data_IF_386263149997
#
_entry.id   IF_386263149997
#
_cell.length_a   1.000
_cell.length_b   1.000
_cell.length_c   1.000
_cell.angle_alpha   90.00
_cell.angle_beta   90.00
_cell.angle_gamma   90.00
#
_symmetry.space_group_name_H-M   'P 1'
#
loop_
_entity.id
_entity.type
_entity.pdbx_description
1 polymer ?
#
# COMPACT_ATOMS: atom_id res chain seq x y z
N UNK A 1 -24.07 7.88 12.30
CA UNK A 1 -23.66 8.61 10.68
C UNK A 1 -23.97 7.65 9.65
N UNK A 2 -24.86 7.55 8.98
CA UNK A 2 -25.48 6.56 7.79
C UNK A 2 -23.88 6.72 6.90
N UNK A 3 -24.24 5.54 6.30
CA UNK A 3 -22.94 5.01 4.72
C UNK A 3 -23.11 5.86 3.85
N UNK A 4 -23.90 6.58 3.28
CA UNK A 4 -23.83 7.43 2.80
C UNK A 4 -23.20 9.06 2.67
N UNK A 5 -23.41 9.08 3.90
CA UNK A 5 -22.43 10.64 4.43
C UNK A 5 -20.82 9.42 4.86
N UNK A 6 -20.75 8.88 5.06
CA UNK A 6 -19.53 8.39 5.27
C UNK A 6 -18.09 8.07 3.43
N UNK A 7 -19.57 7.60 2.47
CA UNK A 7 -19.07 7.82 1.04
C UNK A 7 -18.69 8.89 0.74
N UNK A 8 -19.97 9.90 1.15
CA UNK A 8 -19.56 10.97 0.73
C UNK A 8 -18.06 12.21 1.00
N UNK A 9 -18.22 11.37 2.62
CA UNK A 9 -16.87 11.98 2.57
C UNK A 9 -14.97 11.58 2.04
N UNK A 10 -15.17 10.33 2.04
CA UNK A 10 -14.17 9.86 1.39
C UNK A 10 -13.75 10.18 -0.24
N UNK A 11 -15.00 10.20 -0.86
CA UNK A 11 -14.99 10.99 -1.95
C UNK A 11 -14.50 12.61 -2.05
N UNK A 12 -15.11 13.34 -1.15
CA UNK A 12 -14.84 14.75 -1.10
C UNK A 12 -12.85 14.91 -0.93
N UNK A 13 -12.87 13.67 -0.02
CA UNK A 13 -11.30 13.59 0.26
C UNK A 13 -10.11 13.30 -0.76
N UNK A 14 -10.74 12.35 -1.59
CA UNK A 14 -10.00 11.99 -2.85
C UNK A 14 -9.91 13.31 -3.83
N UNK A 15 -11.25 13.91 -4.04
CA UNK A 15 -10.77 15.12 -5.04
C UNK A 15 -10.07 16.25 -4.22
N UNK A 16 -10.20 16.19 -3.23
CA UNK A 16 -9.26 17.41 -1.91
C UNK A 16 -7.58 16.78 -2.47
N UNK A 17 -7.71 15.98 -2.37
CA UNK A 17 -6.01 15.43 -2.41
C UNK A 17 -5.70 15.30 -3.76
N UNK A 18 -6.50 14.75 -4.49
CA UNK A 18 -5.91 15.38 -6.22
C UNK A 18 -5.58 16.46 -6.01
N UNK A 19 -6.59 17.57 -5.79
CA UNK A 19 -6.52 18.53 -5.99
C UNK A 19 -4.82 19.30 -5.15
N UNK A 20 -4.72 19.08 -4.15
CA UNK A 20 -3.53 18.98 -3.55
C UNK A 20 -2.17 18.66 -4.01
N UNK A 21 -2.32 16.99 -4.64
CA UNK A 21 -1.35 16.39 -5.40
C UNK A 21 -0.55 17.89 -6.77
N UNK A 22 -2.05 18.40 -7.46
CA UNK A 22 -1.82 18.60 -9.02
C UNK A 22 -1.41 19.69 -8.43
N UNK A 23 -1.67 20.69 -7.37
CA UNK A 23 -0.77 21.43 -7.01
C UNK A 23 0.47 21.62 -6.45
N UNK A 24 0.86 20.66 -5.77
CA UNK A 24 2.36 20.26 -5.57
C UNK A 24 2.90 20.04 -6.53
N UNK A 25 2.67 19.33 -7.80
CA UNK A 25 3.25 19.22 -8.88
C UNK A 25 3.28 20.39 -9.34
N UNK A 26 2.47 21.07 -9.84
CA UNK A 26 2.59 22.82 -10.44
C UNK A 26 3.96 23.46 -9.60
N UNK A 27 3.60 23.89 -8.24
CA UNK A 27 5.11 23.89 -7.52
C UNK A 27 6.22 23.81 -8.04
N UNK A 28 6.41 22.28 -7.81
CA UNK A 28 7.70 21.78 -8.91
C UNK A 28 7.90 22.03 -9.35
N UNK A 29 7.23 22.54 -10.63
CA UNK A 29 7.15 22.52 -12.09
C UNK A 29 7.56 24.08 -12.40
N UNK A 30 7.17 24.87 -11.43
CA UNK A 30 7.35 25.96 -11.41
C UNK A 30 9.02 26.70 -10.64
N UNK A 31 9.39 25.68 -9.78
CA UNK A 31 10.60 25.85 -8.79
C UNK A 31 11.38 25.27 -10.10
N UNK A 32 11.20 24.56 -11.09
CA UNK A 32 11.97 23.13 -11.87
C UNK A 32 13.08 22.50 -11.72
N UNK A 33 13.30 22.11 -12.57
CA UNK A 33 14.91 21.54 -12.54
C UNK A 33 15.08 20.19 -11.25
N UNK A 34 16.08 20.14 -10.84
CA UNK A 34 16.30 19.21 -9.35
C UNK A 34 15.78 19.91 -8.29
N UNK A 35 15.71 21.35 -7.50
CA UNK A 35 15.00 21.70 -6.64
C UNK A 35 13.94 21.55 -6.89
N UNK A 36 13.21 21.69 -7.73
CA UNK A 36 11.34 21.36 -7.97
C UNK A 36 11.26 20.13 -7.72
N UNK A 37 11.61 19.05 -7.74
CA UNK A 37 11.45 17.68 -7.55
C UNK A 37 12.20 17.11 -6.07
N UNK A 38 12.63 18.43 -5.60
CA UNK A 38 13.14 18.12 -4.10
C UNK A 38 12.06 18.96 -2.98
N UNK A 39 11.40 19.83 -3.90
CA UNK A 39 10.36 20.31 -3.12
C UNK A 39 8.97 19.49 -2.89
N UNK A 40 8.94 19.07 -4.66
CA UNK A 40 7.44 18.45 -4.75
C UNK A 40 7.56 16.88 -3.48
N UNK A 41 8.62 16.54 -3.41
CA UNK A 41 8.83 14.78 -2.91
C UNK A 41 9.00 15.58 -1.19
N UNK A 42 9.47 16.48 -1.19
CA UNK A 42 9.15 16.85 0.53
C UNK A 42 7.82 17.38 0.91
N UNK A 43 7.62 17.95 -0.27
CA UNK A 43 5.68 18.32 0.31
C UNK A 43 4.33 17.01 0.01
N UNK A 44 4.68 16.28 -0.84
CA UNK A 44 3.82 15.06 -0.96
C UNK A 44 4.32 14.09 0.72
N UNK A 45 5.56 14.11 0.17
CA UNK A 45 5.86 12.95 1.75
C UNK A 45 5.50 13.67 3.42
N UNK A 46 5.24 14.95 3.49
CA UNK A 46 5.47 15.97 4.55
C UNK A 46 3.39 15.51 4.24
N UNK A 47 2.77 15.69 3.73
CA UNK A 47 1.37 15.80 3.15
C UNK A 47 0.80 14.42 4.17
N UNK A 48 1.26 13.44 2.81
CA UNK A 48 1.08 11.77 3.50
C UNK A 48 1.17 11.68 4.38
N UNK A 49 2.49 12.09 5.68
CA UNK A 49 2.96 11.58 7.08
C UNK A 49 1.50 12.35 7.57
N UNK A 50 1.36 13.49 7.79
CA UNK A 50 0.72 14.19 8.18
C UNK A 50 -1.31 13.68 7.85
N UNK A 51 -1.36 13.51 6.97
CA UNK A 51 -2.97 12.76 6.54
C UNK A 51 -3.05 11.71 7.36
N UNK A 52 -1.80 10.25 7.12
CA UNK A 52 -1.50 9.22 7.76
C UNK A 52 -2.14 9.04 9.29
N UNK A 53 -1.20 10.40 10.28
CA UNK A 53 -0.80 10.14 11.23
C UNK A 53 -2.64 10.79 11.78
N UNK A 54 -3.27 11.42 11.07
CA UNK A 54 -4.62 12.14 11.68
C UNK A 54 -6.00 10.40 10.90
N UNK A 55 -5.61 10.10 9.91
CA UNK A 55 -6.07 8.73 9.76
C UNK A 55 -6.38 7.78 10.66
N UNK A 56 -5.05 7.59 11.16
CA UNK A 56 -5.02 6.67 12.29
C UNK A 56 -5.46 6.70 13.08
N UNK A 57 -5.59 8.69 14.05
CA UNK A 57 -5.85 8.73 14.91
C UNK A 57 -7.93 9.01 14.70
N UNK A 58 -8.43 8.81 13.94
CA UNK A 58 -9.44 9.48 13.53
C UNK A 58 -10.20 8.27 12.68
N UNK A 59 -9.59 6.90 13.06
CA UNK A 59 -9.98 5.57 12.11
C UNK A 59 -11.59 5.41 13.03
N UNK A 60 -12.18 5.01 12.34
CA UNK A 60 -13.84 4.76 12.35
C UNK A 60 -14.70 6.10 12.60
N UNK A 61 -14.02 7.00 12.38
CA UNK A 61 -15.06 8.36 12.22
C UNK A 61 -15.39 8.86 10.80
N UNK A 62 -16.23 9.96 11.00
CA UNK A 62 -16.20 10.54 9.48
C UNK A 62 -14.84 11.39 9.07
N UNK A 63 -14.33 11.94 9.72
CA UNK A 63 -12.91 12.35 9.78
C UNK A 63 -11.85 11.71 8.97
N UNK A 64 -12.35 10.33 9.51
CA UNK A 64 -10.92 9.16 8.87
C UNK A 64 -11.17 8.64 7.63
N UNK A 65 -12.53 8.81 7.16
CA UNK A 65 -13.11 8.84 5.92
C UNK A 65 -12.76 9.80 5.26
N UNK A 66 -12.50 11.00 5.30
CA UNK A 66 -12.01 12.16 4.62
C UNK A 66 -10.24 11.72 4.58
N UNK A 67 -9.90 11.20 5.55
CA UNK A 67 -8.45 11.67 5.13
C UNK A 67 -7.66 10.32 4.67
N UNK A 68 -8.69 9.30 4.67
CA UNK A 68 -8.30 7.79 3.34
C UNK A 68 -8.64 8.37 2.10
N UNK A 69 -9.69 9.18 2.08
CA UNK A 69 -10.15 9.65 1.14
C UNK A 69 -9.17 10.58 -0.22
N UNK A 70 -8.59 11.47 0.86
CA UNK A 70 -7.57 12.40 1.03
C UNK A 70 -6.13 12.04 0.32
N UNK A 71 -5.52 10.56 1.18
CA UNK A 71 -4.63 9.98 0.70
C UNK A 71 -4.72 9.23 -0.35
N UNK A 72 -5.47 8.65 -1.12
CA UNK A 72 -5.88 8.57 -2.20
C UNK A 72 -5.81 9.47 -3.33
N UNK A 73 -6.54 10.21 -2.70
CA UNK A 73 -6.44 11.39 -3.72
C UNK A 73 -5.21 12.06 -3.92
N UNK A 74 -4.15 11.98 -3.02
CA UNK A 74 -2.59 12.10 -3.67
C UNK A 74 -2.03 11.61 -4.17
N UNK A 75 -1.97 9.95 -4.11
CA UNK A 75 -1.41 8.98 -4.47
C UNK A 75 -2.11 9.08 -6.18
N UNK A 76 -3.55 8.82 -6.50
CA UNK A 76 -3.98 9.43 -7.46
C UNK A 76 -3.34 10.44 -8.62
N UNK A 77 -3.39 11.84 -7.80
CA UNK A 77 -2.65 12.71 -8.38
C UNK A 77 -1.48 12.47 -9.00
N UNK A 78 -0.56 12.37 -8.16
CA UNK A 78 0.88 12.07 -8.58
C UNK A 78 0.90 11.04 -9.52
N UNK A 79 0.03 9.98 -9.33
CA UNK A 79 0.45 8.70 -10.45
C UNK A 79 -0.19 9.17 -11.37
N UNK A 80 -1.44 9.89 -11.88
CA UNK A 80 -1.48 10.86 -13.07
C UNK A 80 -0.77 11.59 -13.83
N UNK A 81 -0.01 12.31 -12.75
CA UNK A 81 1.22 13.21 -13.34
C UNK A 81 1.87 12.40 -13.88
N UNK A 82 2.37 11.82 -12.94
CA UNK A 82 3.48 10.97 -13.77
C UNK A 82 3.67 9.91 -14.67
N UNK A 83 2.61 9.65 -14.89
CA UNK A 83 2.21 8.49 -15.71
C UNK A 83 1.91 9.11 -16.63
N UNK A 84 1.40 10.32 -16.96
CA UNK A 84 1.29 10.99 -18.25
C UNK A 84 2.26 11.37 -19.12
N UNK A 85 3.53 12.07 -18.14
CA UNK A 85 4.66 12.35 -18.62
C UNK A 85 5.62 10.87 -19.05
N UNK A 86 5.63 9.52 -18.35
CA UNK A 86 6.71 8.70 -18.67
C UNK A 86 5.98 8.18 -19.96
N UNK A 87 4.17 7.78 -19.57
CA UNK A 87 3.52 6.75 -20.79
C UNK A 87 2.81 7.36 -21.44
N UNK A 88 2.86 8.43 -21.50
CA UNK A 88 1.54 10.08 -21.91
C UNK A 88 0.73 9.56 -21.64
N UNK A 89 -0.40 10.83 -21.95
CA UNK A 89 -1.70 11.32 -20.96
C UNK A 89 -2.67 10.35 -20.90
N UNK A 90 -2.81 9.23 -22.19
CA UNK A 90 -4.16 8.02 -21.75
C UNK A 90 -3.53 7.17 -20.65
N UNK A 91 -2.34 7.10 -20.34
CA UNK A 91 -1.49 5.89 -19.23
C UNK A 91 -2.02 6.43 -18.05
N UNK A 92 -1.60 7.89 -17.91
CA UNK A 92 -1.73 9.09 -16.72
C UNK A 92 -3.41 9.09 -16.58
N UNK A 93 -4.08 9.19 -17.26
CA UNK A 93 -5.69 9.38 -16.80
C UNK A 93 -6.19 7.49 -16.88
N UNK A 94 -5.94 6.75 -16.95
CA UNK A 94 -6.34 5.42 -16.81
C UNK A 94 -5.54 4.85 -15.55
N UNK A 95 -4.32 5.74 -15.03
CA UNK A 95 -3.81 5.17 -13.84
C UNK A 95 -4.54 6.09 -12.72
N UNK A 96 -4.67 7.15 -12.76
CA UNK A 96 -5.68 7.54 -11.95
C UNK A 96 -6.94 7.38 -11.91
N UNK A 97 -7.93 7.26 -13.03
CA UNK A 97 -9.22 6.16 -12.56
C UNK A 97 -8.65 4.97 -11.96
N UNK A 98 -8.37 3.81 -12.11
CA UNK A 98 -8.13 2.91 -11.29
C UNK A 98 -7.80 3.16 -9.76
N UNK A 99 -6.86 3.84 -9.54
CA UNK A 99 -6.82 4.64 -8.25
C UNK A 99 -7.68 5.22 -7.76
N UNK A 100 -8.24 6.16 -8.23
CA UNK A 100 -9.22 6.90 -7.39
C UNK A 100 -10.58 6.34 -7.21
N UNK A 101 -10.78 4.83 -8.31
CA UNK A 101 -11.65 4.01 -7.80
C UNK A 101 -12.04 3.30 -6.44
N UNK A 102 -10.50 3.46 -5.70
CA UNK A 102 -10.05 3.06 -4.34
C UNK A 102 -10.96 3.36 -3.60
N UNK A 103 -11.48 5.17 -3.30
CA UNK A 103 -12.26 6.10 -2.55
C UNK A 103 -13.39 4.91 -2.35
N UNK A 104 -14.47 4.36 -3.14
CA UNK A 104 -16.09 4.61 -3.12
C UNK A 104 -15.39 2.44 -2.84
N UNK A 105 -16.32 2.68 -1.59
CA UNK A 105 -16.61 1.04 -1.07
C UNK A 105 -17.46 0.04 -2.25
N UNK A 106 -18.04 0.47 -3.17
CA UNK A 106 -18.61 -0.24 -3.81
C UNK A 106 -17.65 -0.95 -4.97
N UNK A 107 -16.26 -0.37 -5.67
CA UNK A 107 -15.34 -1.18 -6.29
C UNK A 107 -14.37 -1.59 -4.80
N UNK A 108 -13.82 -1.46 -3.83
CA UNK A 108 -13.18 -1.58 -3.10
C UNK A 108 -13.46 -3.20 -2.45
N UNK A 109 -14.73 -3.83 -2.43
CA UNK A 109 -15.42 -4.46 -2.13
C UNK A 109 -15.37 -5.64 -2.89
N UNK A 110 -15.01 -5.34 -4.47
CA UNK A 110 -15.07 -6.38 -5.64
C UNK A 110 -14.06 -6.75 -6.34
N UNK A 111 -13.64 -8.42 -5.75
CA UNK A 111 -11.96 -9.10 -6.10
C UNK A 111 -11.57 -9.06 -7.38
N UNK A 112 -12.45 -8.55 -8.50
CA UNK A 112 -12.76 -7.80 -9.83
C UNK A 112 -11.41 -6.47 -9.53
N UNK A 113 -12.15 -6.08 -8.87
CA UNK A 113 -11.37 -4.44 -9.01
C UNK A 113 -9.63 -4.41 -7.84
N UNK A 114 -9.99 -5.01 -7.16
CA UNK A 114 -8.81 -5.56 -6.37
C UNK A 114 -7.67 -5.74 -6.79
N UNK A 115 -8.22 -7.28 -8.11
CA UNK A 115 -7.05 -7.13 -9.02
C UNK A 115 -6.43 -6.69 -10.16
N UNK A 116 -7.34 -5.70 -10.58
CA UNK A 116 -6.92 -4.58 -11.03
C UNK A 116 -6.26 -3.63 -10.64
N UNK A 117 -6.37 -3.01 -9.64
CA UNK A 117 -5.51 -2.47 -8.68
C UNK A 117 -4.38 -2.84 -8.55
N UNK A 118 -4.50 -3.86 -7.54
CA UNK A 118 -3.03 -4.84 -7.51
C UNK A 118 -1.99 -5.04 -8.96
N UNK A 119 -2.65 -5.44 -10.03
CA UNK A 119 -1.79 -5.60 -10.80
C UNK A 119 -1.59 -4.29 -11.90
N UNK A 120 -2.75 -3.04 -11.45
CA UNK A 120 -2.16 -1.80 -12.25
C UNK A 120 -1.02 -1.20 -11.23
N UNK A 121 -0.50 -1.28 -10.33
CA UNK A 121 0.21 -0.77 -8.99
C UNK A 121 1.78 -1.44 -10.05
N UNK A 122 2.29 -2.10 -10.39
CA UNK A 122 3.16 -2.64 -11.52
C UNK A 122 3.65 -1.15 -12.76
N UNK A 123 2.61 -0.57 -12.75
CA UNK A 123 2.47 0.71 -14.04
C UNK A 123 2.06 1.62 -13.05
N UNK A 124 2.27 2.20 -11.34
CA UNK A 124 1.72 3.21 -11.19
C UNK A 124 3.53 3.62 -10.09
N UNK A 125 3.90 4.92 -10.90
CA UNK A 125 4.80 5.50 -10.79
C UNK A 125 5.22 5.55 -8.70
N UNK A 126 3.62 5.99 -8.12
CA UNK A 126 4.51 6.08 -6.48
C UNK A 126 4.33 4.93 -5.98
N UNK A 127 3.72 3.55 -6.77
CA UNK A 127 4.56 1.94 -6.02
C UNK A 127 5.68 1.68 -6.40
N UNK A 128 6.26 1.88 -7.27
CA UNK A 128 8.01 2.01 -7.43
C UNK A 128 8.89 1.81 -6.67
N UNK A 129 8.30 2.60 -6.04
CA UNK A 129 9.85 2.90 -4.77
C UNK A 129 9.69 1.55 -3.68
N UNK A 130 8.48 0.98 -3.46
CA UNK A 130 8.02 -0.12 -2.46
C UNK A 130 8.48 -1.75 -3.31
N UNK A 131 7.69 -1.24 -4.74
CA UNK A 131 8.17 -2.90 -5.63
C UNK A 131 9.80 -2.67 -6.01
N UNK A 132 10.31 -1.57 -5.92
CA UNK A 132 11.89 -1.63 -6.27
C UNK A 132 12.68 -2.54 -5.00
N UNK A 133 12.96 -2.09 -4.27
CA UNK A 133 13.00 -2.69 -3.13
C UNK A 133 12.17 -3.88 -2.35
N UNK A 134 11.63 -4.57 -2.91
CA UNK A 134 10.40 -6.15 -2.91
C UNK A 134 11.57 -6.68 -3.98
N UNK A 135 11.43 -6.33 -5.10
CA UNK A 135 12.39 -7.04 -6.07
C UNK A 135 13.79 -7.09 -6.02
N UNK A 136 14.31 -6.15 -4.86
CA UNK A 136 15.88 -6.45 -4.33
C UNK A 136 15.98 -7.71 -3.58
N UNK A 137 14.84 -7.63 -2.29
CA UNK A 137 14.69 -8.92 -1.18
C UNK A 137 14.59 -9.87 -2.52
N UNK A 138 13.66 -9.79 -3.23
CA UNK A 138 13.06 -10.92 -4.15
C UNK A 138 15.13 -11.40 -4.73
N UNK A 139 15.47 -10.99 -5.32
CA UNK A 139 16.69 -11.13 -6.18
C UNK A 139 17.79 -12.15 -5.17
N UNK A 140 17.57 -10.92 -3.95
CA UNK A 140 18.53 -11.45 -2.24
C UNK A 140 18.41 -12.79 -2.39
N UNK A 141 16.58 -13.28 -2.34
CA UNK A 141 16.32 -14.41 -1.79
C UNK A 141 16.43 -15.40 -2.87
N UNK A 142 16.49 -14.78 -4.49
CA UNK A 142 16.54 -16.04 -5.49
C UNK A 142 17.96 -16.79 -5.76
N UNK A 143 19.15 -15.25 -6.19
CA UNK A 143 20.44 -16.24 -6.47
C UNK A 143 21.03 -16.51 -5.67
N UNK A 144 21.43 -16.49 -4.15
CA UNK A 144 21.79 -17.43 -2.97
C UNK A 144 20.97 -18.48 -3.21
N UNK A 145 20.11 -19.03 -3.35
CA UNK A 145 19.03 -19.91 -3.28
C UNK A 145 19.04 -20.67 -4.27
N UNK A 146 19.32 -20.05 -6.02
CA UNK A 146 19.98 -20.65 -6.91
C UNK A 146 21.63 -21.42 -6.99
N UNK A 147 22.09 -20.70 -6.75
CA UNK A 147 23.46 -20.96 -6.49
C UNK A 147 23.96 -21.98 -5.60
N UNK A 148 22.84 -22.16 -4.10
CA UNK A 148 22.83 -23.58 -3.28
C UNK A 148 22.46 -24.55 -4.08
N UNK A 149 21.72 -24.08 -4.85
CA UNK A 149 20.52 -25.40 -5.64
C UNK A 149 19.60 -25.82 -4.74
N UNK A 150 19.15 -24.40 -3.86
CA UNK A 150 17.90 -24.86 -2.89
C UNK A 150 18.67 -25.76 -1.75
N UNK A 151 19.67 -26.33 -1.53
CA UNK A 151 19.74 -27.30 -0.81
C UNK A 151 19.71 -26.67 0.61
N UNK A 152 20.27 -25.68 0.84
CA UNK A 152 20.54 -25.34 2.35
C UNK A 152 19.30 -24.73 3.03
N UNK A 153 19.38 -25.13 4.20
CA UNK A 153 17.70 -24.77 5.14
C UNK A 153 17.50 -23.67 5.35
N UNK A 154 18.79 -22.49 5.30
CA UNK A 154 18.84 -21.16 5.72
C UNK A 154 18.42 -20.18 4.43
N UNK A 155 18.30 -21.09 3.28
CA UNK A 155 18.57 -19.95 2.02
C UNK A 155 17.31 -20.67 0.85
N UNK A 156 16.58 -21.68 1.66
CA UNK A 156 15.69 -22.34 0.94
C UNK A 156 14.32 -21.69 0.56
N UNK A 157 14.01 -21.71 -0.82
CA UNK A 157 12.95 -20.86 -1.50
C UNK A 157 12.10 -22.75 -1.38
N UNK A 158 10.79 -22.37 -0.65
CA UNK A 158 9.71 -23.46 -0.55
C UNK A 158 8.90 -23.40 -1.39
N UNK A 159 8.19 -21.89 -1.77
CA UNK A 159 7.47 -21.89 -2.07
C UNK A 159 7.73 -20.68 -3.03
N UNK A 160 7.21 -20.57 -4.37
CA UNK A 160 7.29 -19.26 -5.32
C UNK A 160 5.60 -19.18 -5.84
N UNK A 161 5.06 -18.03 -5.33
CA UNK A 161 3.73 -18.41 -5.65
C UNK A 161 3.25 -17.02 -6.52
N UNK A 162 2.02 -16.66 -7.75
CA UNK A 162 1.79 -15.89 -7.89
C UNK A 162 0.10 -15.32 -7.00
N UNK A 163 0.01 -14.24 -6.61
CA UNK A 163 -1.45 -13.48 -6.04
C UNK A 163 -1.86 -13.11 -7.34
N UNK A 164 -2.81 -14.22 -7.85
CA UNK A 164 -3.46 -13.37 -9.23
C UNK A 164 -4.53 -12.14 -8.28
N UNK A 165 -4.84 -12.20 -7.35
CA UNK A 165 -5.87 -11.41 -6.50
C UNK A 165 -5.49 -10.14 -6.96
N UNK A 166 -3.93 -9.97 -6.56
CA UNK A 166 -3.33 -8.75 -6.04
C UNK A 166 -2.30 -8.05 -7.37
N UNK A 167 -2.01 -9.27 -8.06
CA UNK A 167 -0.71 -9.49 -8.66
C UNK A 167 0.45 -8.96 -8.28
N UNK A 168 0.20 -10.02 -6.93
CA UNK A 168 2.02 -9.95 -6.01
C UNK A 168 2.58 -11.35 -5.96
N UNK A 169 3.95 -11.04 -6.36
CA UNK A 169 4.61 -12.27 -6.05
C UNK A 169 4.70 -12.73 -4.70
N UNK A 170 4.59 -13.98 -4.19
CA UNK A 170 4.49 -14.19 -2.75
C UNK A 170 5.54 -15.47 -3.00
N UNK A 171 6.91 -15.03 -1.72
CA UNK A 171 7.85 -16.06 -1.33
C UNK A 171 7.72 -16.51 0.11
N UNK A 172 7.37 -17.67 -0.31
CA UNK A 172 7.73 -18.10 0.91
C UNK A 172 9.26 -19.26 1.43
N UNK A 173 9.84 -19.06 2.48
CA UNK A 173 10.98 -18.77 2.94
C UNK A 173 12.09 -17.92 2.42
N UNK A 174 13.38 -18.38 1.93
CA UNK A 174 14.67 -17.33 1.86
C UNK A 174 14.91 -16.92 3.11
N UNK A 175 16.47 -16.26 2.70
CA UNK A 175 17.31 -15.83 3.92
C UNK A 175 17.32 -14.38 4.32
N UNK A 176 16.13 -13.56 3.46
CA UNK A 176 15.90 -12.24 4.05
C UNK A 176 15.24 -12.52 5.11
N UNK A 177 14.76 -13.48 5.97
CA UNK A 177 14.49 -13.63 7.29
C UNK A 177 15.45 -13.83 8.31
N UNK A 178 15.90 -13.50 8.93
CA UNK A 178 16.80 -13.06 10.10
C UNK A 178 16.38 -14.66 11.32
N UNK A 179 17.55 -16.07 11.43
CA UNK A 179 16.98 -16.64 11.87
C UNK A 179 16.06 -16.24 13.22
N UNK A 180 14.93 -17.36 13.30
CA UNK A 180 14.19 -16.59 14.38
C UNK A 180 12.50 -15.94 13.68
N UNK A 181 12.80 -15.64 13.05
CA UNK A 181 11.56 -14.25 12.60
C UNK A 181 10.15 -15.84 11.84
N UNK A 182 9.18 -14.94 12.42
CA UNK A 182 7.96 -15.81 11.78
C UNK A 182 6.82 -14.42 11.68
N UNK A 183 6.51 -14.77 10.62
CA UNK A 183 5.59 -13.72 9.88
C UNK A 183 5.66 -13.89 8.77
N UNK A 184 5.24 -12.38 8.10
CA UNK A 184 5.55 -11.91 6.56
C UNK A 184 6.02 -10.41 6.66
N UNK A 185 6.09 -10.46 5.35
CA UNK A 185 6.58 -8.31 5.41
C UNK A 185 6.42 -8.35 4.05
N UNK A 186 5.69 -7.15 3.37
CA UNK A 186 5.68 -6.59 1.87
C UNK A 186 6.34 -5.52 1.19
N UNK A 187 6.73 -5.35 0.83
CA UNK A 187 7.29 -4.84 -0.57
C UNK A 187 7.13 -4.32 -1.92
N UNK A 188 5.62 -3.38 -1.87
CA UNK A 188 4.77 -3.42 -2.81
C UNK A 188 4.62 -4.55 -3.88
N UNK A 189 4.54 -4.98 -4.68
CA UNK A 189 4.14 -6.57 -5.69
C UNK A 189 4.66 -7.77 -5.03
N UNK A 190 5.65 -7.90 -3.71
CA UNK A 190 6.19 -8.31 -3.82
C UNK A 190 6.11 -9.04 -1.61
N UNK A 191 5.64 -9.92 -1.68
CA UNK A 191 5.47 -10.57 -0.57
C UNK A 191 6.52 -11.44 0.42
N UNK A 192 7.11 -11.61 1.23
CA UNK A 192 7.80 -12.49 1.75
C UNK A 192 6.73 -13.28 2.88
N UNK A 193 6.95 -14.28 3.20
CA UNK A 193 6.31 -15.18 4.21
C UNK A 193 6.99 -16.45 4.64
N UNK A 194 6.74 -16.92 6.12
CA UNK A 194 7.44 -17.73 6.66
C UNK A 194 6.71 -19.25 6.18
N UNK A 195 6.81 -20.49 6.66
CA UNK A 195 6.16 -21.27 5.75
C UNK A 195 4.88 -21.89 6.84
N UNK A 196 4.12 -21.52 6.82
CA UNK A 196 2.73 -21.99 7.48
C UNK A 196 2.15 -20.77 8.34
N UNK A 197 2.50 -19.77 7.93
CA UNK A 197 2.35 -18.62 8.90
C UNK A 197 1.10 -18.46 9.04
N UNK A 198 0.26 -18.36 7.54
CA UNK A 198 -0.88 -18.04 7.53
C UNK A 198 -1.61 -16.48 6.88
N UNK A 199 0.31 -15.85 6.81
CA UNK A 199 -0.38 -14.15 6.66
C UNK A 199 -0.64 -13.99 5.21
N UNK A 200 -0.76 -14.99 4.44
CA UNK A 200 -0.47 -14.53 3.03
C UNK A 200 -1.40 -13.54 2.45
N UNK A 201 -2.90 -13.74 2.82
CA UNK A 201 -3.84 -12.51 2.41
C UNK A 201 -3.71 -10.95 3.38
N UNK A 202 -3.06 -10.87 4.44
CA UNK A 202 -2.64 -9.68 5.11
C UNK A 202 -1.65 -8.99 3.99
N UNK A 203 -0.37 -9.82 3.75
CA UNK A 203 0.73 -9.62 3.35
C UNK A 203 0.53 -9.26 1.70
N UNK A 204 -0.54 -9.79 1.55
CA UNK A 204 -0.85 -9.02 -0.49
C UNK A 204 -2.19 -8.15 0.03
N UNK A 205 -3.12 -7.77 0.96
CA UNK A 205 -3.73 -6.47 1.52
C UNK A 205 -2.79 -5.38 1.72
N UNK A 206 -1.54 -5.52 1.60
CA UNK A 206 -0.36 -4.44 1.70
C UNK A 206 -0.05 -4.13 0.12
N UNK A 207 0.11 -5.22 -0.72
CA UNK A 207 0.01 -4.37 -1.71
C UNK A 207 -1.28 -3.89 -2.41
N UNK A 208 -1.67 -4.00 -2.10
CA UNK A 208 -3.71 -3.12 -2.24
C UNK A 208 -3.15 -2.10 -1.93
N UNK A 209 -2.56 -1.76 -0.99
CA UNK A 209 -2.14 -0.31 0.12
C UNK A 209 -1.77 0.03 -0.73
N UNK A 210 -0.36 -0.13 -1.18
CA UNK A 210 0.89 0.58 -1.73
C UNK A 210 -0.21 0.79 -3.06
N UNK A 211 -0.84 0.44 -4.01
CA UNK A 211 -1.45 0.57 -5.01
C UNK A 211 -2.31 1.76 -4.50
N UNK A 212 -2.89 2.09 -3.63
CA UNK A 212 -4.07 3.42 -3.49
C UNK A 212 -3.74 4.25 -2.69
N UNK A 213 -2.81 3.76 -1.59
CA UNK A 213 -1.70 5.45 -1.34
C UNK A 213 -0.25 5.81 -1.30
N UNK A 214 0.67 4.54 -2.61
CA UNK A 214 1.78 4.61 -2.19
C UNK A 214 2.47 4.14 -1.64
N UNK A 215 3.77 4.38 -2.12
CA UNK A 215 4.85 4.04 -1.19
C UNK A 215 5.45 4.61 0.16
N UNK A 216 4.80 5.68 0.11
CA UNK A 216 5.43 6.94 1.25
C UNK A 216 4.35 6.45 2.44
N UNK A 217 3.52 6.41 1.99
CA UNK A 217 1.99 5.24 2.95
C UNK A 217 2.58 4.29 3.58
N UNK A 218 2.86 3.45 2.85
CA UNK A 218 3.80 2.26 2.97
C UNK A 218 4.98 1.85 4.06
N UNK A 219 5.97 3.16 4.28
CA UNK A 219 7.10 3.26 4.80
C UNK A 219 6.67 3.91 5.88
N UNK A 220 6.09 5.02 5.82
CA UNK A 220 4.94 5.57 7.02
C UNK A 220 4.83 4.21 8.00
N UNK A 221 4.03 3.25 7.47
CA UNK A 221 3.24 2.37 7.71
C UNK A 221 4.07 1.34 8.56
N UNK A 222 5.36 1.11 7.73
CA UNK A 222 6.10 0.36 8.47
C UNK A 222 6.87 0.88 9.20
N UNK A 223 7.43 2.38 9.41
CA UNK A 223 8.25 3.05 10.63
C UNK A 223 7.22 3.31 12.20
N UNK A 224 5.63 3.52 11.65
CA UNK A 224 4.42 3.40 12.54
C UNK A 224 4.06 2.10 13.60
N UNK A 225 4.59 0.84 12.77
CA UNK A 225 4.52 -0.41 13.18
C UNK A 225 5.89 -0.78 13.69
N UNK A 226 7.05 -1.02 13.40
CA UNK A 226 7.96 -1.81 13.89
C UNK A 226 8.71 -0.21 14.44
N UNK A 227 8.59 0.81 14.97
CA UNK A 227 9.36 1.69 15.78
C UNK A 227 8.33 2.79 16.78
N UNK A 228 6.97 3.28 16.08
CA UNK A 228 6.18 3.96 17.09
C UNK A 228 5.34 3.37 17.59
N UNK A 229 4.67 2.55 17.31
CA UNK A 229 3.33 1.43 18.06
C UNK A 229 4.33 0.35 19.03
N UNK A 230 3.56 0.30 20.47
CA UNK A 230 3.70 -0.85 21.40
C UNK A 230 2.97 -2.50 21.02
N UNK A 231 1.94 -2.07 19.68
CA UNK A 231 1.13 -3.10 19.16
C UNK A 231 1.05 -2.73 17.81
N UNK A 232 2.04 -3.35 17.45
CA UNK A 232 2.48 -3.46 15.66
C UNK A 232 1.33 -2.90 15.11
N UNK A 233 0.02 -4.49 15.11
CA UNK A 233 -1.15 -4.36 14.46
C UNK A 233 -2.21 -3.38 14.47
N UNK A 234 -1.60 -2.37 15.27
CA UNK A 234 -2.22 -1.10 15.80
C UNK A 234 -2.45 0.39 14.43
N UNK A 235 -0.88 -0.37 14.19
CA UNK A 235 -0.10 1.10 12.88
C UNK A 235 -1.74 1.09 11.77
N UNK A 236 -2.23 2.42 11.20
CA UNK A 236 -3.10 2.36 10.39
C UNK A 236 -3.25 1.92 8.91
N UNK A 237 -1.80 1.36 8.49
CA UNK A 237 -1.58 0.69 7.03
C UNK A 237 -1.66 -0.84 7.52
N UNK A 238 -1.50 -1.39 8.73
CA UNK A 238 -1.79 -2.71 9.33
C UNK A 238 -3.37 -3.03 9.32
N UNK A 239 -3.98 -2.03 9.60
CA UNK A 239 -5.51 -2.25 10.06
C UNK A 239 -6.04 -1.72 8.49
N UNK A 240 -5.66 -1.60 7.31
CA UNK A 240 -5.92 -1.28 6.09
C UNK A 240 -5.47 -2.87 5.53
N UNK A 241 -4.51 -2.98 5.59
CA UNK A 241 -3.90 -4.50 5.43
C UNK A 241 -5.07 -5.73 5.47
N UNK A 242 -5.54 -5.55 6.76
CA UNK A 242 -6.03 -6.86 7.99
C UNK A 242 -7.50 -6.83 7.12
N UNK A 243 -8.40 -5.63 6.42
CA UNK A 243 -9.55 -5.28 5.74
C UNK A 243 -9.29 -6.67 4.90
N UNK A 244 -8.28 -6.96 4.62
CA UNK A 244 -8.39 -7.95 2.72
C UNK A 244 -8.23 -9.37 3.59
N UNK A 245 -7.99 -9.80 5.13
CA UNK A 245 -8.06 -10.97 5.28
C UNK A 245 -9.33 -11.55 5.94
N UNK A 246 -10.11 -12.40 5.51
CA UNK A 246 -11.77 -13.05 5.38
C UNK A 246 -11.31 -13.30 7.22
N UNK A 247 -12.36 -12.78 7.74
CA UNK A 247 -12.60 -12.83 9.38
C UNK A 247 -12.03 -12.15 10.39
N UNK A 248 -10.98 -11.25 9.71
CA UNK A 248 -9.70 -10.56 10.55
C UNK A 248 -10.41 -9.67 11.86
N UNK A 249 -11.84 -8.82 11.27
CA UNK A 249 -12.21 -8.60 12.52
C UNK A 249 -13.08 -9.11 13.50
N UNK A 250 -13.05 -10.34 12.98
CA UNK A 250 -13.66 -11.19 14.68
C UNK A 250 -12.32 -11.90 15.07
N UNK A 251 -11.54 -11.61 14.38
CA UNK A 251 -10.35 -11.80 15.12
C UNK A 251 -9.81 -11.31 15.93
N UNK A 252 -9.89 -9.64 15.61
CA UNK A 252 -9.29 -8.93 16.13
C UNK A 252 -10.28 -8.19 17.50
N UNK A 253 -11.48 -8.17 16.92
CA UNK A 253 -12.02 -8.17 18.62
C UNK A 253 -12.34 -9.39 19.71
N UNK A 254 -11.62 -10.37 19.31
CA UNK A 254 -11.86 -11.85 20.27
C UNK A 254 -10.28 -11.42 20.56
N UNK A 255 -9.35 -10.51 20.00
CA UNK A 255 -8.08 -10.79 20.92
C UNK A 255 -7.70 -9.00 21.69
N UNK A 256 -8.79 -8.41 21.49
CA UNK A 256 -8.80 -7.48 22.17
C UNK A 256 -8.38 -6.05 21.49
N UNK A 257 -7.69 -6.10 20.19
CA UNK A 257 -7.38 -5.33 19.42
C UNK A 257 -8.01 -3.99 18.92
N UNK A 258 -7.59 -3.11 18.29
CA UNK A 258 -8.62 -1.62 17.47
C UNK A 258 -9.30 -2.70 16.34
N UNK A 259 -10.24 -1.82 16.08
CA UNK A 259 -11.58 -2.72 14.94
C UNK A 259 -10.79 -2.47 13.23
N UNK A 260 -10.83 -3.85 12.85
CA UNK A 260 -10.62 -3.18 11.78
C UNK A 260 -11.19 -2.31 10.62
N UNK A 261 -10.23 -1.33 9.53
CA UNK A 261 -10.98 -0.31 9.52
C UNK A 261 -11.33 -1.14 7.63
N UNK A 262 -12.40 -0.63 7.36
CA UNK A 262 -13.10 -1.85 6.20
C UNK A 262 -12.29 -1.02 5.06
N UNK A 263 -11.46 -1.61 4.40
CA UNK A 263 -11.01 -1.21 2.88
C UNK A 263 -11.88 -2.03 2.08
N UNK A 264 -10.67 -3.70 1.89
CA UNK A 264 -11.04 -4.45 1.13
C UNK A 264 -11.84 -5.29 1.39
N UNK A 265 -12.67 -5.37 3.02
CA UNK A 265 -14.30 -6.32 2.71
C UNK A 265 -15.70 -5.77 3.13
#
# INVERSE_FOLDING_TARGET
>A
MDSKQRSFLRVSGAIGGFIAATAVAAVAVMTGGLPGMLVGAVLITSLVAVCYAAAGKTAGLASGGFMRGFLIGLDTGVNTVLSGVIFGPIAGIITGIVNVLAAFDFFTRSRLYQAVLGWSSWFMPMSWPATGLGLVCFLLNLIPAMFAANRSVRIKIHRLTLDRGTGTIVMEGGWTFLPGFRGGFSLGNFAFVTMDSGVTDHETGHTLNVAAFGSIFHFIGAIDQNIIRSVPENAYAERCADSHVPNAAAYRLAAGHEPVIPLWA
#
